data_IF_652781968528
#
_entry.id   IF_652781968528
#
_cell.length_a   1.000
_cell.length_b   1.000
_cell.length_c   1.000
_cell.angle_alpha   90.00
_cell.angle_beta   90.00
_cell.angle_gamma   90.00
#
_symmetry.space_group_name_H-M   'P 1'
#
loop_
_entity.id
_entity.type
_entity.pdbx_description
1 polymer ?
#
# COMPACT_ATOMS: atom_id res chain seq x y z
N UNK A 1 -18.67 15.50 3.71
CA UNK A 1 -17.54 14.07 3.89
C UNK A 1 -17.48 13.10 3.00
N UNK A 2 -16.85 12.67 2.80
CA UNK A 2 -16.85 11.69 1.82
C UNK A 2 -16.55 10.25 2.98
N UNK A 3 -17.18 9.23 2.68
CA UNK A 3 -17.47 8.05 4.22
C UNK A 3 -16.29 7.06 3.16
N UNK A 4 -15.22 6.99 4.44
CA UNK A 4 -14.41 6.05 3.90
C UNK A 4 -14.93 4.42 4.41
N UNK A 5 -14.83 3.41 3.65
CA UNK A 5 -15.17 2.28 3.82
C UNK A 5 -13.79 0.79 3.41
N UNK A 6 -13.49 0.66 4.79
CA UNK A 6 -12.83 -0.55 4.76
C UNK A 6 -12.96 -1.89 3.95
N UNK A 7 -12.31 -2.83 3.84
CA UNK A 7 -10.69 -1.88 3.11
C UNK A 7 -10.34 -0.87 1.91
N UNK A 8 -9.42 -0.26 2.92
CA UNK A 8 -8.67 0.59 2.01
C UNK A 8 -8.40 0.15 0.04
N UNK A 9 -7.42 -0.92 0.38
CA UNK A 9 -6.90 -1.85 -0.25
C UNK A 9 -7.25 -3.29 -0.10
N UNK A 10 -7.85 -3.92 -0.76
CA UNK A 10 -7.80 -5.28 -0.76
C UNK A 10 -6.78 -5.91 -1.24
N UNK A 11 -7.13 -7.51 -0.94
CA UNK A 11 -5.99 -8.14 -1.74
C UNK A 11 -4.91 -8.31 -0.37
N UNK A 12 -3.42 -9.29 -1.44
CA UNK A 12 -2.54 -9.16 -0.71
C UNK A 12 -1.49 -8.02 -0.65
N UNK A 13 -1.58 -7.35 0.36
CA UNK A 13 -0.48 -6.09 0.57
C UNK A 13 0.00 -6.22 1.48
N UNK A 14 0.92 -6.91 2.22
CA UNK A 14 1.01 -7.00 3.66
C UNK A 14 2.20 -6.17 4.12
N UNK A 15 2.31 -6.19 5.64
CA UNK A 15 3.38 -5.25 5.90
C UNK A 15 3.31 -3.39 5.44
N UNK A 16 2.54 -2.97 5.31
CA UNK A 16 2.54 -1.60 4.51
C UNK A 16 3.14 -0.41 5.15
N UNK A 17 4.11 0.13 4.48
CA UNK A 17 4.82 0.98 4.73
C UNK A 17 4.65 2.28 4.37
N UNK A 18 3.87 3.48 4.30
CA UNK A 18 3.18 4.44 3.88
C UNK A 18 4.27 5.87 3.98
N UNK A 19 4.44 6.73 2.72
CA UNK A 19 4.57 8.30 2.86
C UNK A 19 3.92 9.34 2.37
N UNK A 20 4.46 9.70 2.01
CA UNK A 20 3.52 11.39 1.23
C UNK A 20 4.58 12.19 0.71
N UNK A 21 4.29 12.25 0.24
CA UNK A 21 5.29 13.76 -1.18
C UNK A 21 4.37 14.72 -1.52
N UNK A 22 4.12 15.94 -1.25
CA UNK A 22 3.39 16.70 -1.76
C UNK A 22 2.23 16.02 -1.50
N UNK A 23 0.90 16.19 -2.57
CA UNK A 23 -0.13 15.86 -2.70
C UNK A 23 -0.49 14.21 -2.76
N UNK A 24 0.62 13.14 -3.30
CA UNK A 24 0.66 12.03 -3.34
C UNK A 24 1.06 10.99 -2.26
N UNK A 25 0.40 9.86 -1.69
CA UNK A 25 0.85 9.10 -0.33
C UNK A 25 1.11 7.94 -1.71
N UNK A 26 2.18 7.41 -0.98
CA UNK A 26 3.25 6.02 -1.45
C UNK A 26 2.83 4.91 -0.86
N UNK A 27 2.27 3.49 -1.21
CA UNK A 27 2.16 2.84 -0.05
C UNK A 27 3.46 1.05 -0.74
N UNK A 28 4.28 1.11 0.20
CA UNK A 28 5.39 -0.02 -0.19
C UNK A 28 4.70 -1.43 0.52
N UNK A 29 4.91 -2.64 -0.36
CA UNK A 29 4.07 -4.05 0.96
C UNK A 29 5.54 -4.93 0.34
N UNK A 30 5.32 -6.00 1.18
CA UNK A 30 6.48 -7.11 1.45
C UNK A 30 5.86 -7.91 0.16
N UNK A 31 6.53 -8.20 -0.14
CA UNK A 31 6.65 -9.36 -1.72
C UNK A 31 7.11 -10.55 -1.23
N UNK A 32 7.84 -11.25 0.12
CA UNK A 32 8.40 -12.45 0.06
C UNK A 32 9.34 -12.74 -0.83
N UNK A 33 9.61 -13.67 -1.19
CA UNK A 33 9.87 -14.51 -2.36
C UNK A 33 9.74 -14.21 -3.56
N UNK A 34 8.85 -13.49 -3.71
CA UNK A 34 8.28 -13.00 -5.02
C UNK A 34 9.11 -12.53 -5.89
N UNK A 35 9.59 -12.59 -6.85
CA UNK A 35 10.34 -11.60 -7.66
C UNK A 35 8.79 -11.12 -9.28
N UNK A 36 9.52 -9.73 -9.42
CA UNK A 36 10.10 -8.63 -8.73
C UNK A 36 9.66 -8.46 -7.69
N UNK A 37 10.97 -7.81 -6.82
CA UNK A 37 10.04 -7.58 -5.22
C UNK A 37 9.56 -6.29 -5.25
N UNK A 38 9.03 -6.09 -3.54
CA UNK A 38 8.75 -4.52 -3.28
C UNK A 38 7.72 -4.09 -4.30
N UNK A 39 6.20 -4.30 -4.12
CA UNK A 39 5.14 -3.51 -5.12
C UNK A 39 5.08 -1.98 -4.18
N UNK A 40 5.08 -0.77 -4.83
CA UNK A 40 5.16 0.55 -4.61
C UNK A 40 3.55 0.78 -5.38
#
# INVERSE_FOLDING_TARGET
>A
MAIVTNPILPGFNPDPSICRVGDDYYIATSTFEWFPGVQI
#
